data_IF_647612887677
#
_entry.id   IF_647612887677
#
_cell.length_a   1.000
_cell.length_b   1.000
_cell.length_c   1.000
_cell.angle_alpha   90.00
_cell.angle_beta   90.00
_cell.angle_gamma   90.00
#
_symmetry.space_group_name_H-M   'P 1'
#
loop_
_entity.id
_entity.type
_entity.pdbx_description
1 polymer ?
#
# COMPACT_ATOMS: atom_id res chain seq x y z
N UNK A 1 -7.15 -10.59 21.45
CA UNK A 1 -8.15 -10.77 19.54
C UNK A 1 -8.04 -11.99 19.37
N UNK A 2 -8.99 -12.76 19.12
CA UNK A 2 -9.15 -13.99 18.68
C UNK A 2 -8.24 -14.41 17.92
N UNK A 3 -7.61 -13.65 16.85
CA UNK A 3 -6.56 -14.72 15.92
C UNK A 3 -5.04 -14.66 17.07
N UNK A 4 -4.97 -13.86 17.73
CA UNK A 4 -3.63 -14.27 18.37
C UNK A 4 -4.28 -14.89 19.52
N UNK A 5 -4.88 -15.32 19.60
CA UNK A 5 -5.28 -16.51 20.78
C UNK A 5 -5.55 -18.15 19.96
N UNK A 6 -5.72 -18.00 18.65
CA UNK A 6 -4.96 -19.01 17.80
C UNK A 6 -3.97 -19.28 17.71
N UNK A 7 -3.52 -18.08 17.49
CA UNK A 7 -1.89 -18.23 17.31
C UNK A 7 -0.88 -18.77 18.29
N UNK A 8 -1.59 -18.10 19.42
CA UNK A 8 -0.74 -18.85 21.26
C UNK A 8 -1.02 -20.33 21.22
N UNK A 9 -2.07 -20.68 20.98
CA UNK A 9 -2.46 -22.32 21.15
C UNK A 9 -1.77 -23.01 20.44
N UNK A 10 -1.99 -22.42 18.90
CA UNK A 10 -1.22 -23.45 17.84
C UNK A 10 0.35 -23.40 18.34
N UNK A 11 0.91 -22.71 18.89
CA UNK A 11 2.64 -22.53 19.06
C UNK A 11 2.41 -23.22 20.62
N UNK A 12 1.90 -23.11 21.34
CA UNK A 12 1.64 -24.20 22.49
C UNK A 12 1.88 -25.35 22.73
N UNK A 13 0.84 -26.01 20.99
CA UNK A 13 0.74 -27.18 21.33
C UNK A 13 2.10 -27.71 20.48
N UNK A 14 3.11 -27.08 19.73
CA UNK A 14 4.17 -27.52 19.06
C UNK A 14 4.98 -28.02 19.94
N UNK A 15 5.91 -29.36 19.72
CA UNK A 15 6.76 -29.29 20.58
C UNK A 15 8.36 -28.88 20.93
N UNK A 16 8.92 -28.99 21.63
CA UNK A 16 10.29 -28.38 22.03
C UNK A 16 9.96 -26.85 22.58
N UNK A 17 10.94 -25.88 22.89
CA UNK A 17 10.92 -24.80 23.54
C UNK A 17 10.87 -23.66 22.55
N UNK A 18 10.54 -22.88 23.21
CA UNK A 18 9.83 -21.43 22.23
C UNK A 18 11.66 -20.79 22.34
N UNK A 19 11.48 -19.82 21.40
CA UNK A 19 12.68 -18.97 21.03
C UNK A 19 12.03 -17.87 20.93
N UNK A 20 12.86 -16.67 21.35
CA UNK A 20 12.55 -15.33 21.69
C UNK A 20 13.34 -14.12 21.18
N UNK A 21 12.76 -13.60 19.84
CA UNK A 21 13.55 -12.78 18.67
C UNK A 21 13.11 -11.07 19.13
N UNK A 22 14.13 -10.39 19.98
CA UNK A 22 13.69 -8.90 20.06
C UNK A 22 13.92 -7.89 19.26
N UNK A 23 13.06 -7.34 18.60
CA UNK A 23 13.25 -5.70 17.53
C UNK A 23 14.11 -5.17 18.21
N UNK A 24 14.88 -4.67 17.69
CA UNK A 24 15.85 -3.59 17.54
C UNK A 24 15.36 -2.28 17.50
N UNK A 25 14.76 -1.54 18.30
CA UNK A 25 14.35 -0.25 17.92
C UNK A 25 15.12 1.32 18.19
N UNK A 26 15.25 1.96 17.01
CA UNK A 26 16.31 3.26 17.28
C UNK A 26 15.91 4.49 16.94
N UNK A 27 15.66 5.31 17.70
CA UNK A 27 15.36 6.66 17.40
C UNK A 27 13.98 6.48 17.59
N UNK A 28 13.07 7.34 16.95
CA UNK A 28 11.50 7.69 17.62
C UNK A 28 11.06 6.89 16.20
N UNK A 29 10.31 5.41 17.01
CA UNK A 29 9.24 4.86 16.46
C UNK A 29 8.06 4.40 17.30
N UNK A 30 7.12 4.99 17.10
CA UNK A 30 5.74 4.55 17.95
C UNK A 30 5.62 2.97 18.02
N UNK A 31 5.59 2.47 19.10
CA UNK A 31 4.96 1.55 19.20
C UNK A 31 3.66 0.78 18.27
N UNK A 32 2.54 1.68 18.17
CA UNK A 32 1.35 1.26 17.42
C UNK A 32 1.48 1.13 15.90
N UNK A 33 2.92 1.40 15.89
CA UNK A 33 2.69 1.48 14.41
C UNK A 33 4.06 0.56 13.94
N UNK A 34 4.67 -0.30 15.06
CA UNK A 34 5.49 -1.55 14.92
C UNK A 34 4.87 -2.05 13.56
N UNK A 35 5.75 -2.31 12.88
CA UNK A 35 5.59 -3.43 11.51
C UNK A 35 5.40 -4.96 12.02
N UNK A 36 5.98 -5.43 13.05
CA UNK A 36 6.19 -6.93 13.32
C UNK A 36 6.04 -6.56 15.18
N UNK A 37 5.98 -8.03 15.53
CA UNK A 37 5.83 -7.96 16.81
C UNK A 37 7.26 -7.65 17.50
N UNK A 38 7.19 -6.71 18.27
CA UNK A 38 8.50 -6.85 19.57
C UNK A 38 9.18 -8.07 19.58
N UNK A 39 8.67 -8.67 20.48
CA UNK A 39 9.20 -9.99 20.72
C UNK A 39 8.53 -10.70 19.94
N UNK A 40 8.61 -11.36 18.94
CA UNK A 40 8.89 -12.62 18.17
C UNK A 40 9.18 -13.53 18.93
N UNK A 41 8.19 -14.64 19.22
CA UNK A 41 8.18 -15.56 19.90
C UNK A 41 8.21 -16.84 18.81
N UNK A 42 8.69 -17.95 18.77
CA UNK A 42 8.35 -18.88 17.45
C UNK A 42 8.81 -19.99 18.39
N UNK A 43 8.47 -21.32 17.37
CA UNK A 43 9.27 -22.57 17.64
C UNK A 43 9.33 -23.37 16.27
N UNK A 44 9.94 -24.48 16.26
CA UNK A 44 10.42 -25.04 15.06
C UNK A 44 8.54 -26.05 14.54
N UNK A 45 8.89 -25.72 13.19
CA UNK A 45 7.43 -26.48 12.85
C UNK A 45 6.06 -25.09 12.45
N UNK A 46 6.64 -23.84 13.08
CA UNK A 46 5.41 -23.11 13.46
C UNK A 46 4.75 -22.36 12.21
N UNK A 47 3.86 -22.25 12.04
CA UNK A 47 3.07 -22.00 10.34
C UNK A 47 3.05 -20.13 10.78
N UNK A 48 4.27 -19.56 10.01
CA UNK A 48 4.43 -18.24 9.81
C UNK A 48 4.20 -17.25 7.97
N UNK A 49 3.37 -16.21 8.69
CA UNK A 49 3.41 -15.46 7.45
C UNK A 49 4.46 -14.08 7.24
N UNK A 50 4.77 -14.06 6.34
CA UNK A 50 6.12 -12.80 5.79
C UNK A 50 5.17 -11.52 5.59
N UNK A 51 6.02 -10.64 6.26
CA UNK A 51 5.16 -9.09 6.35
C UNK A 51 6.06 -7.88 5.37
N UNK A 52 6.83 -8.87 4.36
CA UNK A 52 7.66 -7.82 3.55
C UNK A 52 8.16 -8.85 2.07
N UNK A 53 8.69 -7.86 1.12
CA UNK A 53 8.98 -8.52 0.38
C UNK A 53 10.97 -8.67 0.70
N UNK A 54 10.92 -9.73 0.23
CA UNK A 54 12.41 -10.30 -0.28
C UNK A 54 13.36 -9.21 -1.30
N UNK A 55 13.71 -7.81 -1.15
CA UNK A 55 14.61 -7.49 -1.68
C UNK A 55 16.12 -7.96 -2.41
N UNK A 56 16.56 -8.89 -2.23
CA UNK A 56 17.66 -9.72 -2.81
C UNK A 56 17.38 -10.11 -4.29
N UNK A 57 18.38 -10.38 -4.97
CA UNK A 57 18.16 -10.86 -6.16
C UNK A 57 17.48 -11.89 -6.08
N UNK A 58 17.68 -12.85 -5.07
CA UNK A 58 16.81 -14.55 -5.47
C UNK A 58 15.10 -14.05 -5.02
N UNK A 59 14.67 -12.94 -4.41
CA UNK A 59 13.42 -12.80 -4.09
C UNK A 59 12.66 -14.27 -3.64
N UNK A 60 12.87 -14.88 -2.69
CA UNK A 60 12.63 -16.08 -1.87
C UNK A 60 11.19 -15.83 -1.23
N UNK A 61 10.92 -15.05 -0.59
CA UNK A 61 9.67 -14.66 -0.29
C UNK A 61 8.60 -13.01 -0.48
N UNK A 62 7.66 -13.34 -0.38
CA UNK A 62 6.99 -11.93 -0.57
C UNK A 62 6.13 -12.08 0.64
N UNK A 63 5.59 -9.96 0.68
CA UNK A 63 4.49 -10.16 2.00
C UNK A 63 3.10 -10.52 1.54
N UNK A 64 2.78 -11.65 2.70
CA UNK A 64 1.41 -12.45 2.56
C UNK A 64 1.94 -13.91 2.37
N UNK A 65 3.26 -14.05 1.74
CA UNK A 65 3.24 -15.83 2.03
C UNK A 65 3.61 -16.35 2.96
N UNK A 66 3.21 -17.59 3.10
CA UNK A 66 2.97 -18.57 4.23
C UNK A 66 4.45 -19.36 4.40
N UNK A 67 4.77 -19.48 5.27
CA UNK A 67 5.84 -20.87 5.43
C UNK A 67 6.06 -21.33 6.53
N UNK A 68 6.89 -22.33 6.64
CA UNK A 68 7.41 -22.87 7.65
C UNK A 68 8.44 -22.36 8.62
N UNK A 69 8.25 -22.46 9.95
CA UNK A 69 9.79 -22.35 10.59
C UNK A 69 10.71 -24.06 10.27
N UNK A 70 11.33 -24.34 9.69
CA UNK A 70 12.13 -25.67 9.52
C UNK A 70 13.40 -25.56 10.57
N UNK A 71 14.04 -24.97 10.88
CA UNK A 71 14.84 -25.01 12.32
C UNK A 71 15.16 -23.34 13.01
N UNK A 72 15.24 -23.77 14.54
CA UNK A 72 15.30 -22.42 15.03
C UNK A 72 16.60 -22.55 15.99
N UNK A 73 17.05 -21.49 16.08
CA UNK A 73 18.20 -21.41 17.35
C UNK A 73 18.56 -19.82 17.91
N UNK A 74 19.30 -19.35 18.97
CA UNK A 74 19.32 -18.33 19.63
C UNK A 74 19.37 -17.07 18.26
N UNK A 75 20.10 -17.58 17.32
CA UNK A 75 20.30 -17.02 16.50
C UNK A 75 19.81 -16.42 14.90
N UNK A 76 19.51 -17.62 14.83
CA UNK A 76 19.20 -17.91 12.83
C UNK A 76 18.16 -18.94 13.17
N UNK A 77 17.02 -18.47 12.08
CA UNK A 77 15.61 -19.22 11.92
C UNK A 77 15.80 -19.50 10.51
N UNK A 78 15.97 -20.49 10.04
CA UNK A 78 14.94 -21.06 8.96
C UNK A 78 13.54 -21.23 8.52
N UNK A 79 13.74 -21.03 7.24
CA UNK A 79 12.02 -21.25 7.25
C UNK A 79 11.90 -21.42 5.44
N UNK A 80 10.84 -22.18 5.12
CA UNK A 80 10.38 -22.49 3.90
C UNK A 80 9.31 -22.31 3.15
N UNK A 81 9.11 -21.75 1.90
CA UNK A 81 7.58 -21.54 1.81
C UNK A 81 7.00 -22.97 2.14
N UNK A 82 5.55 -22.92 2.50
CA UNK A 82 4.67 -24.17 2.64
C UNK A 82 4.58 -25.10 1.21
N UNK A 83 4.76 -26.13 1.52
CA UNK A 83 4.73 -27.21 0.26
C UNK A 83 5.78 -26.69 -0.48
N UNK A 84 6.90 -26.52 -0.27
CA UNK A 84 8.55 -26.20 -0.93
C UNK A 84 9.41 -27.15 0.09
N UNK A 85 10.18 -28.06 -0.75
CA UNK A 85 11.46 -28.83 0.18
C UNK A 85 12.49 -27.93 0.24
N UNK A 86 12.39 -26.79 -0.37
CA UNK A 86 13.40 -25.87 0.01
C UNK A 86 14.01 -24.60 0.87
N UNK A 87 14.24 -24.88 1.88
CA UNK A 87 14.57 -23.97 2.99
C UNK A 87 15.61 -22.43 2.73
N UNK A 88 15.39 -22.09 3.58
CA UNK A 88 17.04 -20.37 3.37
C UNK A 88 16.71 -20.15 4.97
N UNK A 89 17.76 -19.52 5.22
CA UNK A 89 17.99 -18.62 6.48
C UNK A 89 17.63 -17.39 6.38
N UNK A 90 16.42 -16.76 6.72
CA UNK A 90 15.80 -15.79 6.83
C UNK A 90 16.77 -14.67 7.60
N UNK A 91 16.87 -13.27 7.37
CA UNK A 91 17.18 -12.59 7.94
C UNK A 91 16.44 -11.40 8.56
N UNK A 92 16.81 -10.75 9.52
CA UNK A 92 16.38 -9.74 9.74
C UNK A 92 16.18 -8.39 8.72
N UNK A 93 14.55 -7.75 8.91
CA UNK A 93 14.97 -6.46 7.61
C UNK A 93 14.34 -5.10 8.60
N UNK A 94 14.87 -4.16 8.35
CA UNK A 94 14.88 -2.98 8.99
C UNK A 94 13.64 -2.44 7.88
N UNK A 95 12.83 -1.21 8.97
CA UNK A 95 11.65 -0.34 8.31
C UNK A 95 11.88 0.89 9.18
N UNK A 96 11.97 2.09 8.35
CA UNK A 96 12.62 2.99 8.69
C UNK A 96 11.36 3.76 8.99
N UNK A 97 11.23 4.89 9.94
CA UNK A 97 9.81 5.74 10.41
C UNK A 97 10.30 7.03 9.89
N UNK A 98 9.67 7.15 8.79
CA UNK A 98 10.07 8.89 7.56
C UNK A 98 9.44 9.96 8.45
N UNK A 99 9.62 10.98 8.19
CA UNK A 99 8.92 12.17 8.14
C UNK A 99 9.34 12.99 7.19
N UNK A 100 8.64 13.76 6.28
CA UNK A 100 8.95 14.75 5.29
C UNK A 100 9.03 16.34 5.81
N UNK A 101 10.10 16.94 5.16
CA UNK A 101 10.84 18.07 5.73
C UNK A 101 10.57 18.85 4.60
N UNK A 102 10.40 19.74 4.69
CA UNK A 102 9.98 21.08 3.51
C UNK A 102 11.56 21.32 3.69
N UNK A 103 12.00 21.50 2.88
CA UNK A 103 13.36 22.27 2.72
C UNK A 103 12.83 24.37 2.03
N UNK A 104 13.46 24.83 3.52
CA UNK A 104 12.95 26.26 3.15
C UNK A 104 14.15 26.95 2.05
N UNK A 105 14.77 26.60 1.54
CA UNK A 105 15.32 27.05 0.89
C UNK A 105 15.59 26.82 -0.74
N UNK A 106 15.34 25.41 -0.82
CA UNK A 106 15.08 24.89 -2.32
C UNK A 106 13.49 24.69 -2.58
N UNK A 107 12.81 24.73 -1.32
CA UNK A 107 11.25 24.25 -1.80
C UNK A 107 11.03 22.77 -1.69
N UNK A 108 11.88 22.22 -1.54
CA UNK A 108 11.66 21.06 -1.92
C UNK A 108 11.39 20.07 -0.86
N UNK A 109 10.31 19.16 -0.82
CA UNK A 109 10.20 17.67 -0.08
C UNK A 109 11.24 16.90 0.43
N UNK A 110 11.85 16.79 1.51
CA UNK A 110 13.26 15.80 1.69
C UNK A 110 12.28 14.93 2.83
N UNK A 111 12.98 13.34 2.76
CA UNK A 111 12.51 12.26 3.63
C UNK A 111 13.45 12.36 4.62
N UNK A 112 13.65 12.31 5.91
CA UNK A 112 14.21 12.59 7.35
C UNK A 112 13.92 10.98 7.67
N UNK A 113 15.01 10.09 8.12
CA UNK A 113 14.51 8.92 9.13
C UNK A 113 14.64 9.13 10.61
N UNK A 114 13.40 9.32 11.20
CA UNK A 114 13.10 9.95 13.03
C UNK A 114 13.91 8.52 13.35
N UNK A 115 13.29 7.52 13.37
CA UNK A 115 14.13 5.88 13.83
C UNK A 115 13.86 4.96 12.79
N UNK A 116 13.93 3.49 13.21
CA UNK A 116 14.14 2.41 12.49
C UNK A 116 13.93 1.52 13.80
N UNK A 117 12.98 0.62 12.89
CA UNK A 117 12.93 -1.18 13.53
C UNK A 117 13.36 -2.00 13.14
N UNK A 118 14.31 -2.87 13.54
CA UNK A 118 14.58 -3.88 12.69
C UNK A 118 13.99 -5.45 13.46
N UNK A 119 13.72 -5.96 12.64
CA UNK A 119 13.11 -7.76 13.12
C UNK A 119 12.94 -8.33 12.03
N UNK A 120 12.81 -9.92 12.29
CA UNK A 120 12.60 -10.86 11.53
C UNK A 120 10.91 -10.61 10.84
N UNK A 121 11.19 -10.29 9.43
CA UNK A 121 10.06 -9.94 8.52
C UNK A 121 8.72 -11.29 8.18
N UNK A 122 8.61 -11.04 9.99
CA UNK A 122 7.28 -12.73 9.72
C UNK A 122 6.63 -12.35 11.15
N UNK A 123 5.44 -12.98 10.96
CA UNK A 123 4.53 -13.62 12.26
C UNK A 123 3.75 -14.87 12.40
N UNK A 124 3.48 -14.96 13.25
CA UNK A 124 2.45 -16.37 13.40
C UNK A 124 1.58 -16.46 12.45
N UNK A 125 0.94 -17.21 11.99
CA UNK A 125 -0.62 -17.08 10.71
C UNK A 125 -0.77 -18.74 10.62
N UNK A 126 -1.32 -18.82 11.58
CA UNK A 126 -2.46 -20.08 11.60
C UNK A 126 -3.59 -19.71 11.70
N UNK A 127 -3.75 -18.20 12.38
CA UNK A 127 -4.79 -17.33 12.03
C UNK A 127 -4.16 -15.53 12.04
N UNK A 128 -5.08 -14.87 11.34
CA UNK A 128 -5.07 -13.73 10.91
C UNK A 128 -6.62 -12.51 11.14
N UNK A 129 -6.52 -11.64 11.51
CA UNK A 129 -7.85 -10.62 11.23
C UNK A 129 -8.29 -10.50 9.54
N UNK A 130 -9.26 -10.23 9.66
CA UNK A 130 -10.23 -9.66 8.02
C UNK A 130 -9.03 -8.47 7.67
N UNK A 131 -8.98 -7.72 8.34
CA UNK A 131 -8.31 -6.57 8.14
C UNK A 131 -6.85 -6.68 7.72
N UNK A 132 -5.92 -7.42 8.27
CA UNK A 132 -4.79 -8.12 8.18
C UNK A 132 -5.00 -8.82 7.18
N UNK A 133 -5.73 -9.52 6.28
CA UNK A 133 -5.34 -9.99 5.42
C UNK A 133 -6.33 -9.48 3.80
N UNK A 134 -6.16 -8.19 4.42
CA UNK A 134 -6.54 -7.08 3.19
C UNK A 134 -5.03 -7.23 2.02
N UNK A 135 -5.51 -7.02 0.53
CA UNK A 135 -4.02 -7.34 -0.41
C UNK A 135 -3.64 -8.39 -0.57
N UNK A 136 -3.86 -9.75 0.54
CA UNK A 136 -3.73 -11.05 0.60
C UNK A 136 -4.43 -11.94 -0.24
N UNK A 137 -3.91 -13.11 -1.04
CA UNK A 137 -4.93 -14.43 -1.27
C UNK A 137 -4.43 -15.24 -0.81
N UNK A 138 -5.00 -16.31 -0.96
CA UNK A 138 -4.94 -16.92 0.01
C UNK A 138 -5.49 -18.62 -1.22
N UNK A 139 -4.99 -19.84 -0.83
CA UNK A 139 -5.10 -20.84 -2.04
C UNK A 139 -6.54 -21.67 -0.79
N UNK A 140 -6.09 -21.34 0.26
CA UNK A 140 -7.18 -22.62 1.29
C UNK A 140 -7.27 -21.68 2.39
N UNK A 141 -8.59 -20.98 3.29
CA UNK A 141 -8.93 -20.45 4.27
C UNK A 141 -10.06 -20.63 5.34
N UNK A 142 -10.14 -20.94 6.35
CA UNK A 142 -11.20 -21.24 7.12
C UNK A 142 -11.27 -19.58 7.66
N UNK A 143 -12.75 -19.49 6.97
CA UNK A 143 -12.88 -17.83 7.55
C UNK A 143 -14.69 -18.35 8.94
N UNK A 144 -14.10 -17.37 9.72
CA UNK A 144 -14.94 -16.64 11.02
C UNK A 144 -15.80 -15.38 10.16
N UNK A 145 -16.75 -15.28 9.77
CA UNK A 145 -17.47 -14.03 9.85
C UNK A 145 -18.56 -14.26 11.04
N UNK A 146 -18.66 -14.57 11.52
CA UNK A 146 -19.77 -14.35 12.88
C UNK A 146 -20.10 -13.04 13.33
N UNK A 147 -18.99 -12.42 13.17
CA UNK A 147 -18.48 -11.49 14.11
C UNK A 147 -18.34 -10.04 13.46
N UNK A 148 -18.62 -10.38 11.95
CA UNK A 148 -18.31 -9.25 11.32
C UNK A 148 -19.32 -7.66 11.45
N UNK A 149 -18.94 -6.54 12.02
CA UNK A 149 -19.13 -5.35 12.37
C UNK A 149 -19.16 -4.32 11.38
N UNK A 150 -18.26 -4.28 10.48
CA UNK A 150 -17.91 -3.41 9.39
C UNK A 150 -18.57 -3.50 8.01
N UNK A 151 -19.00 -2.63 7.01
CA UNK A 151 -19.84 -2.81 6.04
C UNK A 151 -18.38 -3.43 5.05
N UNK A 152 -18.68 -4.47 4.42
CA UNK A 152 -18.08 -5.00 3.34
C UNK A 152 -17.31 -5.95 4.08
N UNK A 153 -17.05 -6.38 5.26
CA UNK A 153 -15.99 -7.07 5.66
C UNK A 153 -15.82 -8.39 5.09
N UNK A 154 -17.51 -8.98 5.17
CA UNK A 154 -17.74 -10.39 5.15
C UNK A 154 -17.37 -10.45 3.38
N UNK A 155 -17.30 -9.51 2.44
CA UNK A 155 -17.17 -9.41 1.52
C UNK A 155 -15.10 -9.85 1.02
N UNK A 156 -14.81 -8.87 1.98
CA UNK A 156 -13.34 -8.90 1.93
C UNK A 156 -12.63 -10.26 2.26
N UNK A 157 -13.59 -10.69 3.24
CA UNK A 157 -12.85 -12.26 3.86
C UNK A 157 -13.25 -13.14 2.67
N UNK A 158 -14.56 -12.91 2.26
CA UNK A 158 -14.87 -14.48 1.21
C UNK A 158 -13.70 -14.29 0.00
N UNK A 159 -13.39 -12.74 -0.30
CA UNK A 159 -12.31 -12.61 -1.39
C UNK A 159 -11.14 -12.64 -1.37
N UNK A 160 -10.86 -13.37 -0.24
CA UNK A 160 -9.24 -13.55 0.18
C UNK A 160 -9.17 -14.72 -0.44
N UNK A 161 -10.07 -15.97 -0.82
CA UNK A 161 -10.00 -16.91 -1.39
C UNK A 161 -9.84 -16.99 -2.80
N UNK A 162 -8.91 -17.50 -3.03
CA UNK A 162 -8.98 -17.41 -5.04
C UNK A 162 -9.62 -18.57 -5.68
N UNK A 163 -10.28 -19.94 -5.17
CA UNK A 163 -11.47 -20.50 -5.45
C UNK A 163 -12.41 -20.88 -4.13
N UNK A 164 -13.68 -20.88 -4.56
CA UNK A 164 -15.04 -21.42 -3.75
C UNK A 164 -14.14 -23.17 -3.18
N UNK A 165 -13.50 -23.89 -3.68
CA UNK A 165 -12.90 -24.75 -3.13
C UNK A 165 -11.99 -25.13 -2.25
N UNK A 166 -11.60 -24.18 -2.49
CA UNK A 166 -10.38 -23.56 -1.17
C UNK A 166 -11.14 -22.85 0.20
N UNK A 167 -12.64 -22.57 -0.27
CA UNK A 167 -13.04 -21.63 0.93
C UNK A 167 -13.68 -22.28 1.95
N UNK A 168 -13.52 -22.51 3.13
CA UNK A 168 -14.50 -23.32 4.34
C UNK A 168 -15.06 -22.08 5.02
N UNK A 169 -16.17 -21.82 5.33
CA UNK A 169 -16.92 -21.46 6.44
C UNK A 169 -16.96 -22.28 7.97
N UNK A 170 -16.40 -20.78 8.96
CA UNK A 170 -16.18 -21.56 10.37
C UNK A 170 -17.81 -22.18 10.58
N UNK A 171 -18.58 -21.23 10.19
CA UNK A 171 -19.86 -21.68 10.36
C UNK A 171 -20.88 -20.77 9.50
N UNK A 172 -22.00 -20.94 8.94
CA UNK A 172 -23.04 -20.24 8.56
C UNK A 172 -23.13 -19.12 8.28
N UNK A 173 -23.19 -18.15 6.98
CA UNK A 173 -23.24 -16.70 6.98
C UNK A 173 -24.71 -16.84 7.03
N UNK A 174 -24.89 -15.94 8.18
CA UNK A 174 -26.24 -15.02 8.86
C UNK A 174 -26.62 -13.70 7.86
N UNK A 175 -27.62 -13.26 7.81
CA UNK A 175 -27.80 -11.94 6.67
C UNK A 175 -27.11 -11.22 7.42
N UNK A 176 -27.62 -10.84 9.15
CA UNK A 176 -26.59 -9.72 9.60
C UNK A 176 -25.12 -9.79 9.59
N UNK A 177 -24.01 -10.63 8.74
CA UNK A 177 -23.43 -10.45 8.60
C UNK A 177 -22.66 -10.14 7.50
N UNK A 178 -23.69 -9.79 6.36
CA UNK A 178 -24.10 -9.26 4.99
C UNK A 178 -24.45 -7.40 4.97
N UNK A 179 -23.39 -6.95 5.57
CA UNK A 179 -23.38 -5.63 5.72
C UNK A 179 -23.44 -4.57 5.16
N UNK A 180 -24.04 -4.52 4.05
CA UNK A 180 -24.20 -3.69 3.07
C UNK A 180 -24.42 -1.91 2.97
N UNK A 181 -23.65 -0.92 2.43
CA UNK A 181 -23.75 0.31 2.62
C UNK A 181 -24.95 0.96 1.79
N UNK A 182 -25.65 1.44 1.94
CA UNK A 182 -26.94 2.24 1.06
C UNK A 182 -26.16 3.06 0.14
N UNK A 183 -25.96 4.04 0.32
CA UNK A 183 -25.27 4.67 -0.87
C UNK A 183 -24.62 3.98 -2.04
N UNK A 184 -23.84 3.26 -1.09
CA UNK A 184 -22.90 2.55 -2.11
C UNK A 184 -23.97 1.49 -3.03
N UNK A 185 -24.70 0.63 -2.29
CA UNK A 185 -25.46 0.39 -3.39
C UNK A 185 -26.43 0.88 -4.42
N UNK A 186 -27.34 2.05 -3.64
CA UNK A 186 -27.26 3.12 -4.21
C UNK A 186 -26.73 3.74 -5.74
N UNK A 187 -25.01 3.96 -5.49
CA UNK A 187 -24.90 4.78 -6.21
C UNK A 187 -24.35 3.49 -7.63
N UNK A 188 -23.75 2.33 -7.04
CA UNK A 188 -24.11 1.13 -7.72
C UNK A 188 -25.05 1.13 -9.07
N UNK A 189 -26.32 1.25 -8.24
CA UNK A 189 -27.35 0.71 -9.91
C UNK A 189 -27.47 2.23 -10.21
N UNK A 190 -27.39 3.44 -9.60
CA UNK A 190 -26.70 4.83 -10.59
C UNK A 190 -26.21 4.21 -11.80
N UNK A 191 -25.04 3.69 -11.65
CA UNK A 191 -24.12 3.51 -12.55
C UNK A 191 -24.29 2.66 -13.50
N UNK A 192 -24.86 1.61 -12.94
CA UNK A 192 -25.58 0.37 -14.08
C UNK A 192 -26.41 1.09 -14.70
N UNK A 193 -27.36 1.66 -14.41
CA UNK A 193 -28.50 2.72 -15.14
C UNK A 193 -28.13 3.43 -16.07
N UNK A 194 -26.57 4.50 -15.78
CA UNK A 194 -26.08 5.54 -16.61
C UNK A 194 -25.09 4.68 -17.65
N UNK A 195 -25.35 3.72 -17.21
CA UNK A 195 -23.98 3.28 -18.67
C UNK A 195 -23.72 3.43 -19.90
N UNK A 196 -23.06 4.40 -20.40
CA UNK A 196 -22.96 4.71 -21.29
C UNK A 196 -22.77 4.31 -22.58
N UNK A 197 -23.98 4.11 -23.72
CA UNK A 197 -23.49 3.92 -25.07
C UNK A 197 -22.91 3.94 -26.08
N UNK A 198 -23.03 3.23 -27.07
CA UNK A 198 -21.85 3.05 -28.11
C UNK A 198 -21.67 4.81 -28.77
N UNK A 199 -23.08 5.30 -29.09
CA UNK A 199 -23.23 6.78 -29.50
C UNK A 199 -22.44 7.60 -28.01
N UNK A 200 -22.99 7.73 -27.30
CA UNK A 200 -22.03 8.36 -25.84
C UNK A 200 -20.89 8.38 -25.59
N UNK A 201 -20.39 7.00 -25.95
CA UNK A 201 -18.81 6.84 -25.80
C UNK A 201 -18.05 7.24 -27.45
N UNK A 202 -18.61 7.27 -28.46
CA UNK A 202 -18.13 8.23 -29.39
C UNK A 202 -18.36 9.41 -29.56
N UNK A 203 -19.12 9.99 -28.53
CA UNK A 203 -19.21 11.53 -28.45
C UNK A 203 -18.33 12.06 -27.18
N UNK A 204 -18.63 11.20 -26.21
CA UNK A 204 -16.76 11.58 -25.25
C UNK A 204 -15.57 11.33 -25.77
N UNK A 205 -15.38 10.45 -26.82
CA UNK A 205 -13.76 10.06 -27.69
C UNK A 205 -13.98 11.50 -28.77
N UNK A 206 -14.51 11.82 -29.49
CA UNK A 206 -14.66 13.52 -29.87
C UNK A 206 -14.24 14.23 -29.18
N UNK A 207 -14.84 14.35 -27.82
CA UNK A 207 -15.03 16.09 -26.87
C UNK A 207 -13.80 15.47 -26.22
N UNK A 208 -12.64 14.43 -25.71
CA UNK A 208 -11.71 14.15 -25.68
C UNK A 208 -10.37 14.34 -27.05
N UNK A 209 -10.95 14.10 -28.26
CA UNK A 209 -9.82 14.57 -29.11
C UNK A 209 -9.87 16.18 -29.08
N UNK A 210 -10.61 17.23 -29.11
CA UNK A 210 -11.33 18.38 -29.04
C UNK A 210 -10.42 19.11 -27.89
N UNK A 211 -10.73 18.43 -27.17
CA UNK A 211 -9.52 19.00 -25.47
C UNK A 211 -7.74 19.17 -25.88
N UNK A 212 -7.67 17.59 -26.71
CA UNK A 212 -6.03 17.72 -26.95
C UNK A 212 -6.01 18.33 -27.84
N UNK A 213 -6.41 18.67 -28.72
CA UNK A 213 -6.50 20.15 -29.88
C UNK A 213 -5.98 21.57 -29.40
N UNK A 214 -7.12 21.64 -28.44
CA UNK A 214 -7.26 22.76 -27.75
C UNK A 214 -6.06 23.06 -26.79
N UNK A 215 -5.90 21.84 -26.11
CA UNK A 215 -4.28 21.62 -25.14
C UNK A 215 -3.21 22.14 -26.47
N UNK A 216 -2.73 21.55 -27.40
CA UNK A 216 -2.09 21.65 -28.49
C UNK A 216 -1.77 23.17 -28.72
N UNK A 217 -3.23 24.05 -28.88
CA UNK A 217 -3.17 25.34 -29.47
C UNK A 217 -3.29 26.28 -28.23
N UNK A 218 -2.76 25.41 -26.66
CA UNK A 218 -3.63 26.30 -25.71
C UNK A 218 -1.42 26.95 -25.67
N UNK A 219 -1.30 28.53 -25.91
CA UNK A 219 -0.35 29.70 -25.48
C UNK A 219 -0.14 29.98 -24.29
N UNK A 220 -0.33 29.91 -23.25
CA UNK A 220 -1.01 30.34 -22.25
C UNK A 220 0.41 30.49 -21.29
N UNK A 221 1.29 29.13 -21.94
CA UNK A 221 3.11 29.40 -21.05
C UNK A 221 3.76 30.43 -21.83
N UNK A 222 3.56 31.10 -23.56
CA UNK A 222 3.80 31.75 -24.09
C UNK A 222 3.92 33.03 -23.63
N UNK A 223 2.43 33.54 -23.57
CA UNK A 223 1.88 34.53 -23.05
C UNK A 223 2.65 34.83 -21.50
N UNK A 224 2.97 33.76 -20.63
CA UNK A 224 3.22 34.49 -19.28
C UNK A 224 4.78 34.32 -19.42
N UNK A 225 5.58 34.24 -20.44
CA UNK A 225 6.62 34.05 -20.52
C UNK A 225 7.41 35.99 -21.01
N UNK A 226 5.96 36.16 -21.89
CA UNK A 226 5.98 37.47 -22.46
C UNK A 226 5.98 38.25 -21.59
N UNK A 227 4.94 37.92 -20.87
CA UNK A 227 4.31 38.74 -19.32
C UNK A 227 5.94 38.99 -18.72
N UNK A 228 6.56 37.56 -18.29
CA UNK A 228 7.83 38.07 -17.45
C UNK A 228 8.56 39.11 -18.14
N UNK A 229 9.14 38.84 -19.59
CA UNK A 229 10.35 39.46 -20.10
C UNK A 229 9.22 41.06 -20.80
N UNK A 230 8.30 41.45 -20.38
CA UNK A 230 8.16 42.92 -20.76
C UNK A 230 7.79 42.94 -19.17
N UNK A 231 8.16 42.75 -17.94
CA UNK A 231 8.13 43.25 -16.94
C UNK A 231 10.21 43.33 -16.49
N UNK A 232 10.73 42.45 -16.99
CA UNK A 232 11.98 42.52 -17.10
C UNK A 232 12.68 43.95 -18.09
N UNK A 233 11.96 44.21 -19.16
CA UNK A 233 11.99 45.00 -20.01
C UNK A 233 12.05 46.43 -19.32
N UNK A 234 10.80 46.80 -19.01
CA UNK A 234 10.58 47.68 -17.81
C UNK A 234 10.88 47.54 -16.35
N UNK A 235 11.25 47.10 -15.44
CA UNK A 235 11.99 46.99 -14.42
C UNK A 235 13.67 47.60 -14.39
N UNK A 236 14.39 46.27 -15.20
CA UNK A 236 15.71 46.73 -15.04
C UNK A 236 16.59 47.19 -16.12
N UNK A 237 15.85 46.85 -17.31
CA UNK A 237 16.45 47.14 -18.64
C UNK A 237 15.97 48.81 -19.62
N UNK A 238 14.76 49.55 -19.03
CA UNK A 238 13.89 50.40 -19.65
C UNK A 238 15.06 51.42 -19.41
N UNK A 239 15.80 52.33 -18.69
CA UNK A 239 17.10 53.07 -18.31
C UNK A 239 18.07 53.19 -19.57
N UNK A 240 18.56 52.11 -20.19
CA UNK A 240 19.32 51.26 -20.81
C UNK A 240 18.55 51.51 -22.47
N UNK A 241 17.49 50.82 -22.33
CA UNK A 241 17.01 50.64 -23.96
C UNK A 241 15.76 51.18 -23.69
N UNK A 242 15.23 52.09 -23.84
CA UNK A 242 13.79 52.63 -23.66
C UNK A 242 13.00 52.04 -24.86
N UNK A 243 13.82 52.23 -25.84
CA UNK A 243 13.04 52.14 -27.82
C UNK A 243 12.42 50.58 -27.28
N UNK A 244 13.22 49.52 -26.81
CA UNK A 244 13.06 48.36 -26.80
C UNK A 244 11.58 47.66 -26.28
N UNK A 245 11.30 48.37 -25.42
CA UNK A 245 10.17 48.37 -24.27
C UNK A 245 8.87 48.14 -25.05
N UNK A 246 9.09 49.39 -26.03
CA UNK A 246 8.04 50.19 -26.70
C UNK A 246 7.80 49.35 -27.96
N UNK A 247 8.71 48.78 -28.68
CA UNK A 247 8.56 47.80 -29.63
C UNK A 247 8.12 46.18 -29.10
N UNK A 248 8.89 45.72 -28.18
CA UNK A 248 7.94 44.32 -27.54
C UNK A 248 6.31 44.89 -26.75
N UNK A 249 5.71 46.20 -26.56
CA UNK A 249 4.72 46.11 -26.29
C UNK A 249 4.00 46.01 -27.73
N UNK A 250 4.31 46.21 -29.07
CA UNK A 250 3.39 46.60 -30.20
C UNK A 250 2.98 44.85 -30.35
N UNK A 251 4.02 44.12 -29.78
CA UNK A 251 3.62 42.85 -30.20
C UNK A 251 2.12 42.05 -29.69
N UNK A 252 1.75 42.70 -28.01
CA UNK A 252 1.24 41.52 -27.62
C UNK A 252 -0.38 41.89 -28.21
N UNK A 253 -0.98 42.23 -28.66
CA UNK A 253 -1.96 42.24 -29.85
C UNK A 253 -1.71 40.74 -30.48
N UNK A 254 -0.73 40.59 -30.74
CA UNK A 254 -0.10 39.44 -31.67
C UNK A 254 0.15 37.65 -30.54
N UNK A 255 0.37 37.76 -29.57
CA UNK A 255 0.63 36.80 -28.47
C UNK A 255 -0.43 36.43 -27.98
#
# INVERSE_FOLDING_TARGET
>A
NQAQQVNDRELASLPGKPYHFRAEVTGTFPEYTYPADEILTIKEGAQIMFLKNDVSLEKRYYNGMIGEVVAVNDSEIYVKEKGSEEDFLLLPEEWGNYKYVLNEETKEITEVIEGTFRQYPIRLAWAITIHKSQGLTFERAIIDARNSFAHGQTYVALSRCKTLEGLVLESPLRKEAIISDSVVDNFTKEVERNKPGNKQLSDMQKAYFFDLLSDLFNFYSLEQAYKRLLRMLDEDLYKLYPKLLTEYKLLEPHI
#
